data_IF_674084221293
#
_entry.id   IF_674084221293
#
_cell.length_a   1.000
_cell.length_b   1.000
_cell.length_c   1.000
_cell.angle_alpha   90.00
_cell.angle_beta   90.00
_cell.angle_gamma   90.00
#
_symmetry.space_group_name_H-M   'P 1'
#
loop_
_entity.id
_entity.type
_entity.pdbx_description
1 polymer ?
#
# COMPACT_ATOMS: atom_id res chain seq x y z
N UNK A 1 -18.47 -3.33 -16.02
CA UNK A 1 -17.17 -3.05 -15.84
C UNK A 1 -16.19 -2.64 -14.78
N UNK A 2 -15.24 -3.85 -14.81
CA UNK A 2 -14.38 -3.65 -13.53
C UNK A 2 -13.66 -2.10 -14.02
N UNK A 3 -13.48 -1.22 -13.02
CA UNK A 3 -12.76 0.24 -13.41
C UNK A 3 -11.54 -0.19 -12.32
N UNK A 4 -10.33 0.16 -13.44
CA UNK A 4 -9.18 0.12 -13.10
C UNK A 4 -8.88 1.62 -12.94
N UNK A 5 -7.68 1.74 -12.27
CA UNK A 5 -6.71 3.02 -12.36
C UNK A 5 -5.59 2.99 -12.41
N UNK A 6 -4.64 4.27 -12.62
CA UNK A 6 -3.30 4.26 -12.26
C UNK A 6 -2.64 4.80 -11.52
N UNK A 7 -1.96 4.48 -10.48
CA UNK A 7 -0.87 5.50 -9.27
C UNK A 7 0.23 5.31 -9.30
N UNK A 8 0.61 6.42 -8.87
CA UNK A 8 2.10 6.46 -7.84
C UNK A 8 2.12 6.09 -6.73
N UNK A 9 2.95 5.25 -6.50
CA UNK A 9 2.99 4.70 -4.95
C UNK A 9 4.28 5.45 -4.53
N UNK A 10 4.52 5.97 -3.12
CA UNK A 10 5.46 6.95 -2.12
C UNK A 10 5.57 6.04 -0.83
N UNK A 11 6.75 5.16 -1.14
CA UNK A 11 6.65 3.96 -0.39
C UNK A 11 7.78 4.19 0.44
N UNK A 12 7.43 4.59 1.99
CA UNK A 12 8.75 4.37 2.54
C UNK A 12 9.41 3.31 2.75
N UNK A 13 10.98 3.15 2.37
CA UNK A 13 12.07 2.08 2.72
C UNK A 13 12.80 2.55 3.58
N UNK A 14 13.69 1.26 4.27
CA UNK A 14 14.12 1.62 5.23
C UNK A 14 15.24 0.14 5.07
N UNK A 15 16.12 -0.26 4.85
CA UNK A 15 17.13 -1.86 4.68
C UNK A 15 17.44 -2.03 5.60
N UNK A 16 17.11 -1.86 7.50
CA UNK A 16 17.63 -2.10 8.29
C UNK A 16 17.70 -0.70 9.78
N UNK A 17 17.76 -1.50 10.93
CA UNK A 17 17.42 -0.41 11.90
C UNK A 17 18.49 0.58 12.10
N UNK A 18 19.66 0.87 11.07
CA UNK A 18 20.29 1.66 11.22
C UNK A 18 20.40 2.51 10.03
N UNK A 19 19.92 2.17 9.15
CA UNK A 19 20.07 2.64 7.98
C UNK A 19 18.87 3.90 7.91
N UNK A 20 19.69 5.37 7.42
CA UNK A 20 18.28 5.84 6.86
C UNK A 20 17.09 5.49 6.30
N UNK A 21 16.14 5.49 6.99
CA UNK A 21 14.69 5.36 5.49
C UNK A 21 14.73 6.94 4.25
N UNK A 22 14.31 5.93 3.41
CA UNK A 22 14.06 7.24 2.46
C UNK A 22 12.60 6.71 1.44
N UNK A 23 12.16 8.00 0.78
CA UNK A 23 10.31 7.52 -0.16
C UNK A 23 11.42 6.72 -1.32
N UNK A 24 10.43 5.70 -1.47
CA UNK A 24 10.92 5.42 -2.90
C UNK A 24 9.26 5.16 -3.75
N UNK A 25 9.82 5.41 -5.26
CA UNK A 25 8.36 6.31 -5.58
C UNK A 25 7.99 5.20 -6.92
N UNK A 26 6.45 4.67 -6.70
CA UNK A 26 6.90 3.26 -8.38
C UNK A 26 5.53 3.95 -9.12
N UNK A 27 5.51 3.25 -10.11
CA UNK A 27 4.34 3.51 -10.94
C UNK A 27 3.84 2.03 -10.85
N UNK A 28 2.26 1.99 -10.73
CA UNK A 28 1.41 1.06 -10.76
C UNK A 28 0.20 1.21 -11.60
N UNK A 29 -0.15 0.60 -12.93
CA UNK A 29 -0.89 0.77 -14.00
C UNK A 29 -2.11 -0.55 -13.79
N UNK A 30 -3.51 0.25 -14.36
CA UNK A 30 -4.59 -0.95 -14.07
C UNK A 30 -4.62 -1.63 -12.60
N UNK A 31 -4.53 -0.89 -11.74
CA UNK A 31 -5.28 -1.17 -10.56
C UNK A 31 -6.93 -1.43 -10.80
N UNK A 32 -7.11 -2.33 -10.11
CA UNK A 32 -8.90 -2.78 -10.39
C UNK A 32 -9.24 -1.71 -8.53
N UNK A 33 -10.38 -1.11 -8.89
CA UNK A 33 -10.88 -0.47 -7.88
C UNK A 33 -11.62 -1.31 -7.16
N UNK A 34 -11.79 -2.84 -7.42
CA UNK A 34 -12.66 -3.31 -6.12
C UNK A 34 -10.96 -4.01 -5.61
N UNK A 35 -10.07 -3.76 -5.73
CA UNK A 35 -9.04 -4.45 -5.05
C UNK A 35 -9.01 -3.50 -3.51
N UNK A 36 -8.40 -4.77 -2.52
CA UNK A 36 -8.32 -3.98 -1.47
C UNK A 36 -6.98 -3.01 -1.35
N UNK A 37 -6.53 -2.67 -0.42
CA UNK A 37 -5.30 -2.14 -0.01
C UNK A 37 -4.11 -2.48 0.25
N UNK A 38 -4.30 -4.31 0.18
CA UNK A 38 -3.13 -5.09 0.60
C UNK A 38 -2.99 -5.99 -0.78
N UNK A 39 -4.14 -6.01 -1.46
CA UNK A 39 -3.69 -6.77 -3.13
C UNK A 39 -3.24 -5.86 -4.13
N UNK A 40 -3.68 -4.20 -3.34
CA UNK A 40 -2.51 -3.53 -4.20
C UNK A 40 -1.24 -3.20 -3.94
N UNK A 41 -0.76 -3.92 -3.25
CA UNK A 41 0.86 -4.20 -2.62
C UNK A 41 1.13 -5.24 -2.88
N UNK A 42 0.44 -6.43 -2.95
CA UNK A 42 1.08 -7.64 -3.46
C UNK A 42 1.18 -7.14 -5.18
N UNK A 43 0.30 -6.70 -5.74
CA UNK A 43 0.45 -6.01 -7.32
C UNK A 43 1.73 -5.71 -7.33
N UNK A 44 2.10 -4.46 -6.90
CA UNK A 44 3.44 -3.84 -6.45
C UNK A 44 4.84 -5.00 -6.18
N UNK A 45 4.83 -5.78 -5.09
CA UNK A 45 5.28 -6.91 -4.65
C UNK A 45 5.58 -8.00 -5.84
N UNK A 46 4.92 -8.72 -6.86
CA UNK A 46 4.91 -9.35 -7.89
C UNK A 46 5.61 -8.35 -8.96
N UNK A 47 5.43 -7.07 -9.47
CA UNK A 47 6.44 -6.27 -10.22
C UNK A 47 7.42 -6.29 -9.80
N UNK A 48 7.67 -5.84 -8.45
CA UNK A 48 9.45 -5.96 -7.66
C UNK A 48 9.53 -7.09 -8.31
N UNK A 49 9.25 -8.19 -8.10
CA UNK A 49 9.96 -9.56 -7.91
C UNK A 49 10.32 -10.06 -9.16
N UNK A 50 9.73 -9.21 -10.31
CA UNK A 50 9.60 -9.56 -11.88
C UNK A 50 10.49 -9.01 -12.60
N UNK A 51 11.10 -7.49 -11.90
CA UNK A 51 12.16 -6.97 -11.98
C UNK A 51 13.22 -7.21 -10.57
N UNK A 52 13.44 -8.22 -10.63
CA UNK A 52 14.54 -8.47 -9.49
C UNK A 52 14.70 -7.65 -8.31
N UNK A 53 13.88 -7.05 -7.92
CA UNK A 53 13.84 -6.03 -6.95
C UNK A 53 13.09 -6.56 -5.75
N UNK A 54 14.00 -5.77 -4.62
CA UNK A 54 13.28 -6.41 -3.20
C UNK A 54 12.07 -5.96 -3.02
N UNK A 55 11.12 -6.64 -2.66
CA UNK A 55 9.59 -6.54 -2.08
C UNK A 55 9.67 -5.62 -1.33
N UNK A 56 7.92 -4.55 -0.94
CA UNK A 56 7.76 -4.11 0.19
C UNK A 56 7.11 -4.96 1.23
N UNK A 57 8.23 -5.27 2.12
CA UNK A 57 7.28 -5.39 3.87
C UNK A 57 6.46 -5.03 4.23
N UNK A 58 5.70 -5.46 4.45
CA UNK A 58 4.56 -4.87 5.85
C UNK A 58 3.67 -6.02 6.01
N UNK A 59 3.61 -5.53 7.73
CA UNK A 59 2.45 -6.87 8.25
C UNK A 59 1.42 -7.06 7.96
N UNK A 60 1.23 -8.04 7.71
CA UNK A 60 -0.90 -8.82 7.27
C UNK A 60 -0.52 -10.15 7.91
N UNK A 61 -1.91 -10.35 8.40
CA UNK A 61 -2.84 -11.93 8.69
C UNK A 61 -3.83 -12.16 8.10
N UNK A 62 -4.81 -11.77 8.97
CA UNK A 62 -6.07 -12.26 8.75
C UNK A 62 -6.63 -11.87 7.48
N UNK A 63 -6.48 -10.38 7.22
CA UNK A 63 -7.36 -9.85 5.92
C UNK A 63 -8.50 -9.53 5.81
N UNK A 64 -9.16 -9.51 7.34
CA UNK A 64 -10.63 -9.39 7.17
C UNK A 64 -10.80 -8.04 8.57
N UNK A 65 -9.86 -7.68 9.11
CA UNK A 65 -9.85 -6.38 9.93
C UNK A 65 -10.00 -6.92 11.50
N UNK A 66 -9.41 -8.49 11.79
CA UNK A 66 -9.75 -8.41 13.33
C UNK A 66 -8.36 -8.51 13.86
N UNK A 67 -7.14 -9.06 13.14
CA UNK A 67 -5.94 -9.18 14.38
C UNK A 67 -4.99 -7.86 14.67
N UNK A 68 -5.87 -6.93 14.05
CA UNK A 68 -4.63 -5.63 14.28
C UNK A 68 -3.08 -5.47 13.65
N UNK A 69 -3.17 -6.40 12.73
CA UNK A 69 -1.92 -6.40 11.87
C UNK A 69 -0.43 -5.35 10.76
N UNK A 70 -2.01 -5.04 9.79
CA UNK A 70 -1.65 -4.70 9.02
C UNK A 70 -1.82 -2.93 9.35
N UNK A 71 -1.03 -2.44 9.88
CA UNK A 71 -1.01 -0.92 10.54
C UNK A 71 -0.04 -0.29 9.68
N UNK A 72 -0.67 0.22 8.74
CA UNK A 72 -0.15 1.48 7.52
C UNK A 72 -0.72 2.69 7.72
N UNK A 73 -0.16 3.77 7.79
CA UNK A 73 0.09 5.10 7.52
C UNK A 73 -0.05 5.13 5.97
N UNK A 74 -1.35 5.63 5.67
CA UNK A 74 -1.56 6.07 3.89
C UNK A 74 -2.24 7.29 4.04
N UNK A 75 -1.20 8.09 2.99
CA UNK A 75 -1.29 9.54 2.67
C UNK A 75 -1.72 10.82 4.01
N UNK A 76 -0.96 10.04 5.44
CA UNK A 76 -1.51 10.83 6.73
C UNK A 76 -2.42 10.28 7.55
N UNK A 77 -2.62 9.60 7.05
CA UNK A 77 -4.10 9.06 7.99
C UNK A 77 -3.98 7.74 8.82
N UNK A 78 -3.46 7.08 9.82
CA UNK A 78 -3.90 5.85 10.07
C UNK A 78 -4.61 5.00 9.28
N UNK A 79 -4.13 3.64 8.56
CA UNK A 79 -5.68 2.79 7.70
C UNK A 79 -5.85 3.70 6.46
N UNK A 80 -5.84 4.85 6.30
CA UNK A 80 -6.10 5.41 4.90
C UNK A 80 -7.15 6.34 5.19
N UNK A 81 -7.76 7.07 3.97
CA UNK A 81 -8.73 8.14 3.89
C UNK A 81 -10.09 7.67 4.03
N UNK A 82 -10.29 6.42 4.86
CA UNK A 82 -11.82 5.77 4.73
C UNK A 82 -11.89 5.37 6.40
N UNK A 83 -13.08 6.03 6.82
CA UNK A 83 -13.57 5.77 8.49
C UNK A 83 -13.97 4.53 8.57
N UNK A 84 -13.63 4.03 10.19
CA UNK A 84 -14.06 3.00 10.94
C UNK A 84 -13.18 1.19 10.11
N UNK A 85 -12.12 1.54 9.62
CA UNK A 85 -11.89 0.41 8.72
C UNK A 85 -10.57 0.38 9.19
N UNK A 86 -9.69 -1.06 8.98
CA UNK A 86 -8.77 -1.42 8.63
C UNK A 86 -8.06 -1.43 7.47
N UNK A 87 -6.75 -1.29 7.18
CA UNK A 87 -5.86 -1.11 6.05
C UNK A 87 -6.59 -2.51 5.37
N UNK A 88 -6.79 -3.33 5.63
CA UNK A 88 -7.31 -4.68 4.77
C UNK A 88 -8.56 -4.70 4.35
N UNK A 89 -9.68 -3.45 4.78
CA UNK A 89 -10.23 -3.32 4.55
C UNK A 89 -10.37 -2.30 3.48
N UNK A 90 -9.15 -1.35 3.66
CA UNK A 90 -9.51 -0.25 2.37
C UNK A 90 -9.73 -0.63 1.30
N UNK A 91 -10.22 -0.12 0.05
CA UNK A 91 -10.61 -0.70 -0.98
C UNK A 91 -9.84 0.51 -1.94
N UNK A 92 -9.42 0.04 -3.55
CA UNK A 92 -8.84 0.99 -4.59
C UNK A 92 -9.73 1.60 -5.07
N UNK A 93 -11.25 1.86 -4.55
CA UNK A 93 -12.09 2.76 -5.04
C UNK A 93 -12.09 3.90 -4.22
N UNK A 94 -11.57 4.09 -3.02
CA UNK A 94 -11.44 4.95 -2.42
C UNK A 94 -10.24 6.18 -3.09
N UNK A 95 -9.32 5.47 -3.86
CA UNK A 95 -8.68 6.74 -4.41
C UNK A 95 -8.75 7.42 -6.43
N UNK A 96 -8.05 7.85 -6.62
CA UNK A 96 -8.82 8.29 -8.13
C UNK A 96 -7.30 7.71 -9.16
N UNK A 97 -7.46 8.14 -10.78
CA UNK A 97 -6.53 7.84 -11.42
C UNK A 97 -5.88 8.68 -11.70
N UNK A 98 -4.82 8.39 -11.23
CA UNK A 98 -3.31 9.48 -11.27
C UNK A 98 -2.99 9.90 -10.02
N UNK A 99 -3.33 9.43 -8.80
CA UNK A 99 -2.97 9.87 -7.81
C UNK A 99 -1.91 8.96 -7.31
N UNK A 100 -1.36 10.12 -6.34
CA UNK A 100 -0.20 9.82 -5.64
C UNK A 100 -0.34 9.22 -4.45
N UNK A 101 0.03 7.79 -3.78
CA UNK A 101 -0.74 7.45 -2.78
C UNK A 101 1.28 7.78 -2.12
N UNK A 102 0.88 8.03 -0.52
CA UNK A 102 2.31 7.77 0.29
C UNK A 102 1.56 7.02 1.31
N UNK A 103 3.14 6.12 1.44
CA UNK A 103 2.50 5.12 2.81
C UNK A 103 3.73 4.90 3.43
N UNK A 104 3.76 4.72 5.03
CA UNK A 104 4.47 4.97 5.81
C UNK A 104 4.42 3.61 6.92
N UNK A 105 5.40 3.42 7.67
CA UNK A 105 5.31 2.56 8.68
C UNK A 105 4.62 3.80 9.74
N UNK A 106 3.76 2.55 10.99
CA UNK A 106 3.19 3.50 11.99
C UNK A 106 4.58 4.07 12.70
N UNK A 107 4.58 5.08 12.98
CA UNK A 107 5.45 6.16 13.97
C UNK A 107 4.96 6.50 15.37
N UNK A 108 5.37 5.63 16.36
CA UNK A 108 5.16 5.97 17.96
C UNK A 108 6.04 6.77 18.25
#
# INVERSE_FOLDING_TARGET
MEKSINITLKVWRQRGPKAKGAFETYQLNNVSTDSSFLEMMDQLNEQLVAERKEPVVFDHDCREGICGMCSLYINGHPHGPDEDITTCQLHMRKFKDGDTITIEPWRS
#
